data_IF_361693142323
#
_entry.id   IF_361693142323
#
_cell.length_a   1.000
_cell.length_b   1.000
_cell.length_c   1.000
_cell.angle_alpha   90.00
_cell.angle_beta   90.00
_cell.angle_gamma   90.00
#
_symmetry.space_group_name_H-M   'P 1'
#
loop_
_entity.id
_entity.type
_entity.pdbx_description
1 polymer ?
#
# COMPACT_ATOMS: atom_id res chain seq x y z
N UNK A 1 26.59 8.50 -6.01
CA UNK A 1 25.18 8.56 -5.65
C UNK A 1 24.63 8.09 -4.60
N UNK A 2 24.78 8.56 -3.92
CA UNK A 2 23.52 8.37 -2.21
C UNK A 2 22.42 8.96 -2.11
N UNK A 3 21.38 9.98 -2.78
CA UNK A 3 20.44 9.64 -2.47
C UNK A 3 19.41 8.58 -3.22
N UNK A 4 20.37 8.67 -4.29
CA UNK A 4 19.38 7.68 -5.03
C UNK A 4 19.15 6.18 -4.25
N UNK A 5 20.24 5.73 -4.06
CA UNK A 5 19.78 4.34 -2.92
C UNK A 5 18.59 4.47 -1.76
N UNK A 6 18.99 6.03 -1.20
CA UNK A 6 18.39 6.43 -0.28
C UNK A 6 16.22 6.52 -0.61
N UNK A 7 16.07 7.34 -1.76
CA UNK A 7 14.56 7.49 -2.11
C UNK A 7 14.17 5.16 -2.29
N UNK A 8 14.99 4.80 -3.23
CA UNK A 8 14.39 3.41 -3.40
C UNK A 8 14.50 2.68 -2.20
N UNK A 9 15.36 2.89 -0.93
CA UNK A 9 15.19 2.51 0.61
C UNK A 9 13.53 3.24 1.08
N UNK A 10 13.99 4.15 1.01
CA UNK A 10 12.40 4.66 1.57
C UNK A 10 11.48 3.88 0.98
N UNK A 11 10.98 4.06 -1.00
CA UNK A 11 10.14 3.18 -1.26
C UNK A 11 9.46 1.85 -0.80
N UNK A 12 10.73 1.41 -0.18
CA UNK A 12 10.52 -0.29 -0.14
C UNK A 12 10.21 -0.54 1.43
N UNK A 13 10.39 0.54 2.37
CA UNK A 13 10.44 0.99 3.19
C UNK A 13 8.91 1.50 3.97
N UNK A 14 8.36 1.94 2.95
CA UNK A 14 6.59 2.30 2.94
C UNK A 14 6.35 1.32 2.42
N UNK A 15 6.44 0.63 1.73
CA UNK A 15 5.74 -0.95 1.31
C UNK A 15 5.46 -1.52 2.39
N UNK A 16 6.94 -2.04 2.82
CA UNK A 16 6.51 -3.02 4.04
C UNK A 16 5.63 -2.51 5.27
N UNK A 17 6.06 -1.25 5.45
CA UNK A 17 4.80 -0.40 6.25
C UNK A 17 3.59 -0.24 5.99
N UNK A 18 3.30 -0.25 4.72
CA UNK A 18 1.91 -0.43 4.07
C UNK A 18 1.55 -1.78 4.51
N UNK A 19 2.50 -3.01 4.02
CA UNK A 19 1.80 -4.47 3.75
C UNK A 19 1.26 -4.67 5.40
N UNK A 20 2.57 -4.19 6.46
CA UNK A 20 2.18 -4.50 7.92
C UNK A 20 0.81 -4.17 8.20
N UNK A 21 0.13 -2.24 7.99
CA UNK A 21 -1.06 -2.19 8.28
C UNK A 21 -1.80 -2.73 7.34
N UNK A 22 -2.10 -3.03 6.38
CA UNK A 22 -3.03 -3.51 5.47
C UNK A 22 -3.53 -5.49 6.57
N UNK A 23 -2.18 -5.91 6.63
CA UNK A 23 -2.51 -6.91 7.72
C UNK A 23 -2.77 -6.66 9.20
N UNK A 24 -2.89 -5.52 9.50
CA UNK A 24 -3.50 -5.16 10.71
C UNK A 24 -5.02 -4.89 10.63
N UNK A 25 -5.15 -4.17 9.74
CA UNK A 25 -6.52 -3.67 9.43
C UNK A 25 -7.15 -5.23 9.01
N UNK A 26 -6.76 -6.31 8.57
CA UNK A 26 -7.43 -8.00 8.10
C UNK A 26 -7.75 -8.37 9.45
N UNK A 27 -6.50 -8.64 10.44
CA UNK A 27 -7.02 -8.79 11.61
C UNK A 27 -8.14 -8.38 12.60
N UNK A 28 -7.91 -7.40 12.54
CA UNK A 28 -8.81 -6.57 13.37
C UNK A 28 -10.24 -6.60 13.09
N UNK A 29 -9.96 -6.32 11.61
CA UNK A 29 -11.66 -6.77 10.50
C UNK A 29 -12.26 -8.56 11.20
N UNK A 30 -10.92 -9.38 11.04
CA UNK A 30 -11.60 -11.03 11.40
C UNK A 30 -12.30 -10.95 12.76
N UNK A 31 -11.23 -9.99 13.76
CA UNK A 31 -11.36 -9.96 15.59
C UNK A 31 -12.46 -9.91 15.81
N UNK A 32 -13.40 -8.29 15.09
CA UNK A 32 -14.83 -7.51 15.52
C UNK A 32 -15.64 -8.37 14.56
N UNK A 33 -15.44 -9.09 13.69
CA UNK A 33 -16.62 -10.16 12.99
C UNK A 33 -16.82 -11.44 13.75
N UNK A 34 -16.20 -12.11 14.09
CA UNK A 34 -15.58 -12.60 15.28
C UNK A 34 -16.50 -12.66 16.23
N UNK A 35 -16.34 -11.55 16.79
CA UNK A 35 -16.74 -11.30 18.59
C UNK A 35 -18.28 -10.56 17.79
N UNK A 36 -18.49 -9.88 16.96
CA UNK A 36 -20.09 -9.72 16.74
C UNK A 36 -20.76 -10.58 16.32
N UNK A 37 -20.69 -11.56 15.16
CA UNK A 37 -21.20 -12.77 15.30
C UNK A 37 -22.07 -13.35 16.90
N UNK A 38 -20.58 -13.65 17.56
CA UNK A 38 -20.90 -14.38 18.78
C UNK A 38 -22.31 -13.59 19.64
N UNK A 39 -22.03 -12.19 19.82
CA UNK A 39 -22.55 -11.02 20.06
C UNK A 39 -24.30 -10.73 19.64
N UNK A 40 -24.30 -11.06 18.18
CA UNK A 40 -25.62 -11.16 18.08
C UNK A 40 -26.50 -12.11 17.85
N UNK A 41 -25.78 -13.04 18.52
CA UNK A 41 -27.10 -14.36 18.86
C UNK A 41 -27.44 -14.12 20.20
N UNK A 42 -26.61 -13.44 21.18
CA UNK A 42 -27.06 -13.11 22.09
C UNK A 42 -28.08 -12.09 22.05
N UNK A 43 -27.66 -10.82 21.50
CA UNK A 43 -28.94 -9.61 21.47
C UNK A 43 -29.61 -9.90 20.59
N UNK A 44 -31.08 -10.48 20.98
CA UNK A 44 -32.48 -10.50 20.13
C UNK A 44 -33.02 -9.30 19.98
N UNK A 45 -34.28 -8.61 19.19
CA UNK A 45 -34.78 -7.63 19.11
C UNK A 45 -34.05 -6.66 18.68
N UNK A 46 -34.83 -5.18 18.74
CA UNK A 46 -34.31 -4.22 17.93
C UNK A 46 -33.16 -3.57 18.39
N UNK A 47 -32.14 -4.11 19.55
CA UNK A 47 -30.80 -3.83 19.97
C UNK A 47 -29.88 -4.70 19.29
N UNK A 48 -30.08 -5.85 18.68
CA UNK A 48 -29.83 -6.58 17.92
C UNK A 48 -29.44 -6.57 16.62
N UNK A 49 -30.07 -5.64 15.88
CA UNK A 49 -30.60 -5.27 14.49
C UNK A 49 -29.24 -3.54 14.82
N UNK A 50 -29.58 -3.09 15.30
CA UNK A 50 -28.62 -1.86 15.57
C UNK A 50 -27.19 -2.37 15.83
N UNK A 51 -27.06 -3.50 16.39
CA UNK A 51 -25.31 -3.89 16.75
C UNK A 51 -25.13 -4.71 15.31
N UNK A 52 -26.38 -4.79 14.58
CA UNK A 52 -25.64 -6.08 13.43
C UNK A 52 -25.54 -4.32 12.28
N UNK A 53 -25.75 -3.66 12.16
CA UNK A 53 -25.91 -2.29 11.49
C UNK A 53 -24.68 -1.87 11.73
N UNK A 54 -24.26 -1.17 13.20
CA UNK A 54 -23.13 -0.73 13.18
C UNK A 54 -21.87 -1.88 12.63
N UNK A 55 -22.02 -2.96 13.04
CA UNK A 55 -20.96 -4.28 12.39
C UNK A 55 -20.75 -3.75 10.85
N UNK A 56 -21.83 -3.77 9.82
CA UNK A 56 -21.98 -3.89 8.73
C UNK A 56 -21.34 -3.03 8.00
N UNK A 57 -21.86 -1.30 8.95
CA UNK A 57 -20.80 -0.26 8.47
C UNK A 57 -19.34 0.03 8.85
N UNK A 58 -19.01 -0.86 10.32
CA UNK A 58 -17.66 -0.42 10.58
C UNK A 58 -16.39 -1.71 8.87
N UNK A 59 -17.72 -3.07 8.68
CA UNK A 59 -17.05 -3.79 7.83
C UNK A 59 -16.71 -3.42 6.84
N UNK A 60 -17.34 -1.90 6.51
CA UNK A 60 -17.30 -1.12 4.90
C UNK A 60 -15.99 -0.10 5.44
N UNK A 61 -16.11 0.35 6.36
CA UNK A 61 -15.05 0.91 6.78
C UNK A 61 -13.29 0.72 6.23
N UNK A 62 -13.86 -0.51 7.14
CA UNK A 62 -12.73 -1.60 6.81
C UNK A 62 -11.87 -1.75 5.13
N UNK A 63 -13.04 -2.37 4.56
CA UNK A 63 -12.77 -2.66 3.16
C UNK A 63 -12.80 -1.42 2.14
N UNK A 64 -12.90 -0.17 2.66
CA UNK A 64 -12.67 1.63 2.22
C UNK A 64 -11.09 1.64 2.53
N UNK A 65 -10.28 1.38 3.77
CA UNK A 65 -9.05 1.66 4.40
C UNK A 65 -8.16 0.75 3.56
N UNK A 66 -8.84 -1.03 3.63
CA UNK A 66 -7.72 -2.04 2.97
C UNK A 66 -7.56 -1.67 1.50
N UNK A 67 -8.53 -1.15 0.70
CA UNK A 67 -8.24 -0.70 -0.95
C UNK A 67 -7.29 0.30 -0.63
N UNK A 68 -7.47 1.54 0.17
CA UNK A 68 -6.80 2.62 -0.44
C UNK A 68 -5.23 2.16 0.11
N UNK A 69 -4.83 1.42 1.30
CA UNK A 69 -3.76 0.80 1.59
C UNK A 69 -2.88 -0.21 0.33
N UNK A 70 -4.25 -0.98 -0.21
CA UNK A 70 -3.80 -1.90 -1.61
C UNK A 70 -3.38 -0.93 -2.71
N UNK A 71 -4.34 0.38 -3.16
CA UNK A 71 -3.76 1.10 -4.20
C UNK A 71 -2.34 1.86 -3.98
N UNK A 72 -2.40 2.23 -2.45
CA UNK A 72 -0.82 3.09 -2.05
C UNK A 72 0.20 1.81 -2.52
N UNK A 73 0.47 0.92 -1.88
CA UNK A 73 0.96 -0.61 -2.30
C UNK A 73 1.48 0.21 -3.76
N UNK A 74 0.58 -0.32 -5.12
CA UNK A 74 0.48 -0.70 -6.11
C UNK A 74 1.16 0.69 -6.76
N UNK A 75 1.05 1.91 -6.14
CA UNK A 75 0.71 3.28 -6.87
C UNK A 75 2.68 2.97 -6.47
N UNK A 76 3.78 2.94 -5.27
CA UNK A 76 4.69 3.09 -4.62
C UNK A 76 5.48 1.98 -5.23
N UNK A 77 4.76 0.68 -6.07
CA UNK A 77 5.62 -0.30 -6.83
C UNK A 77 5.97 0.17 -8.45
N UNK A 78 4.53 0.96 -8.72
CA UNK A 78 4.45 1.38 -10.24
C UNK A 78 5.94 2.83 -9.92
N UNK A 79 5.75 3.17 -9.20
CA UNK A 79 6.73 4.28 -9.21
C UNK A 79 7.56 4.06 -9.40
N UNK A 80 8.40 2.87 -8.70
CA UNK A 80 9.80 2.44 -7.81
C UNK A 80 10.24 1.97 -9.51
N UNK A 81 9.30 0.95 -10.33
CA UNK A 81 9.70 0.63 -11.60
C UNK A 81 9.84 1.82 -12.99
N UNK A 82 8.78 2.96 -12.55
CA UNK A 82 9.28 3.81 -13.43
C UNK A 82 9.94 4.64 -13.54
N UNK A 83 10.67 5.17 -12.06
CA UNK A 83 11.91 5.62 -11.53
C UNK A 83 13.07 4.68 -12.18
N UNK A 84 13.72 3.48 -12.08
CA UNK A 84 14.20 2.65 -12.60
C UNK A 84 14.68 2.68 -13.96
N UNK A 85 13.60 2.97 -15.02
CA UNK A 85 13.19 2.97 -16.48
C UNK A 85 14.19 4.54 -16.51
N UNK A 86 13.16 5.30 -16.13
CA UNK A 86 14.06 6.61 -16.46
C UNK A 86 15.90 7.11 -15.71
N UNK A 87 16.06 6.14 -14.74
CA UNK A 87 17.79 6.33 -14.69
C UNK A 87 18.08 5.72 -15.31
N UNK A 88 18.03 4.16 -16.31
CA UNK A 88 18.54 3.85 -16.89
C UNK A 88 18.78 4.31 -18.94
N UNK A 89 17.30 5.25 -19.18
CA UNK A 89 17.42 5.80 -20.31
C UNK A 89 18.57 7.39 -19.57
N UNK A 90 18.25 7.44 -18.41
CA UNK A 90 19.34 8.88 -18.65
C UNK A 90 20.74 8.32 -18.40
N UNK A 91 21.30 6.88 -17.94
CA UNK A 91 22.27 6.91 -18.04
C UNK A 91 23.08 5.97 -19.17
N UNK A 92 22.23 5.67 -20.16
CA UNK A 92 22.23 5.78 -21.74
C UNK A 92 22.77 7.22 -22.37
N UNK A 93 21.78 8.09 -22.29
CA UNK A 93 22.17 9.14 -22.68
C UNK A 93 23.27 9.96 -22.65
N UNK A 94 23.47 9.93 -21.19
CA UNK A 94 24.75 10.52 -20.79
C UNK A 94 26.19 9.92 -21.07
N UNK A 95 26.00 8.44 -21.29
CA UNK A 95 26.89 7.33 -22.17
C UNK A 95 27.22 7.86 -23.92
N UNK A 96 25.93 7.88 -24.09
CA UNK A 96 26.31 8.41 -26.01
C UNK A 96 26.53 9.51 -25.68
N UNK A 97 26.14 10.39 -24.95
CA UNK A 97 27.05 11.63 -25.04
C UNK A 97 28.37 12.07 -24.61
N UNK A 98 28.71 11.20 -24.05
CA UNK A 98 30.35 11.01 -23.48
C UNK A 98 31.04 10.07 -24.92
N UNK A 99 30.56 9.44 -25.50
CA UNK A 99 30.73 8.53 -26.50
C UNK A 99 31.10 9.20 -27.86
N UNK A 100 30.02 10.39 -27.92
CA UNK A 100 30.31 11.60 -29.00
C UNK A 100 31.29 12.23 -28.71
N UNK A 101 31.66 12.97 -27.75
CA UNK A 101 32.58 13.82 -26.87
C UNK A 101 33.95 13.22 -27.31
N UNK A 102 33.93 11.93 -26.69
CA UNK A 102 35.36 11.61 -27.10
C UNK A 102 35.81 11.16 -28.71
N UNK A 103 34.77 11.24 -29.59
CA UNK A 103 34.93 11.24 -30.72
C UNK A 103 35.02 12.52 -31.51
N UNK A 104 35.48 13.52 -30.89
CA UNK A 104 35.51 14.90 -31.36
C UNK A 104 37.05 15.74 -30.55
N UNK A 105 37.49 14.98 -30.01
CA UNK A 105 39.19 15.02 -29.14
C UNK A 105 39.52 14.28 -29.57
#
# INVERSE_FOLDING_TARGET
>A
MPGQMSNAQATRNGILALQQALAGVKRAQSDVLGTGENLSAGYRGGDGHAYQNLLTQWNGHCEVILKSLQDMINELENTGTQKAKLQQANQDAINQANAAYTQLV
#
